data_IF_748620321994
#
_entry.id   IF_748620321994
#
_cell.length_a   1.000
_cell.length_b   1.000
_cell.length_c   1.000
_cell.angle_alpha   90.00
_cell.angle_beta   90.00
_cell.angle_gamma   90.00
#
_symmetry.space_group_name_H-M   'P 1'
#
loop_
_entity.id
_entity.type
_entity.pdbx_description
1 polymer ?
#
# COMPACT_ATOMS: atom_id res chain seq x y z
N UNK A 1 -22.46 -35.03 -7.84
CA UNK A 1 -22.36 -33.63 -7.15
C UNK A 1 -21.13 -33.21 -7.12
N UNK A 2 -20.52 -32.23 -8.23
CA UNK A 2 -19.22 -32.02 -8.78
C UNK A 2 -19.28 -30.14 -7.96
N UNK A 3 -18.05 -30.89 -6.85
CA UNK A 3 -17.98 -29.55 -5.79
C UNK A 3 -17.01 -28.60 -6.66
N UNK A 4 -17.42 -27.55 -7.01
CA UNK A 4 -16.60 -26.34 -7.61
C UNK A 4 -15.90 -25.41 -6.30
N UNK A 5 -14.65 -26.13 -6.12
CA UNK A 5 -12.86 -25.27 -5.86
C UNK A 5 -13.34 -24.17 -5.81
N UNK A 6 -13.94 -23.07 -5.33
CA UNK A 6 -13.31 -21.64 -5.78
C UNK A 6 -11.98 -21.18 -5.64
N UNK A 7 -11.32 -21.27 -6.84
CA UNK A 7 -9.97 -20.42 -6.77
C UNK A 7 -10.27 -19.49 -5.76
N UNK A 8 -9.27 -19.21 -4.73
CA UNK A 8 -8.91 -18.22 -4.04
C UNK A 8 -8.01 -17.10 -5.28
N UNK A 9 -8.06 -16.30 -5.40
CA UNK A 9 -7.05 -15.41 -6.21
C UNK A 9 -5.77 -15.77 -5.10
N UNK A 10 -4.60 -15.96 -5.70
CA UNK A 10 -3.51 -15.84 -4.80
C UNK A 10 -2.82 -14.23 -4.15
N UNK A 11 -3.20 -14.21 -3.26
CA UNK A 11 -2.78 -13.08 -2.24
C UNK A 11 -1.02 -13.32 -1.66
N UNK A 12 -0.41 -12.46 -2.56
CA UNK A 12 0.94 -12.49 -2.62
C UNK A 12 1.19 -11.15 -1.64
N UNK A 13 1.08 -11.33 0.01
CA UNK A 13 1.62 -10.40 0.84
C UNK A 13 2.95 -10.08 0.71
N UNK A 14 3.78 -8.54 0.93
CA UNK A 14 4.97 -8.77 1.08
C UNK A 14 5.55 -7.63 2.35
N UNK A 15 5.82 -8.01 2.75
CA UNK A 15 6.51 -7.46 4.37
C UNK A 15 8.12 -7.36 4.04
N UNK A 16 8.43 -5.95 4.62
CA UNK A 16 9.97 -5.08 4.75
C UNK A 16 11.29 -5.78 4.36
N UNK A 17 11.70 -5.23 3.32
CA UNK A 17 12.95 -4.31 4.54
C UNK A 17 13.55 -3.16 3.65
N UNK A 18 13.64 -2.01 4.01
CA UNK A 18 14.61 -1.08 4.12
C UNK A 18 16.26 -1.63 3.74
N UNK A 19 16.21 -1.48 2.52
CA UNK A 19 18.02 -1.82 1.70
C UNK A 19 18.24 -0.06 1.97
N UNK A 20 18.95 0.15 2.66
CA UNK A 20 19.96 1.57 2.39
C UNK A 20 21.12 1.10 1.39
N UNK A 21 21.27 1.32 0.59
CA UNK A 21 22.04 1.70 -0.46
C UNK A 21 23.32 2.45 0.05
N UNK A 22 23.97 2.38 1.12
CA UNK A 22 25.34 3.00 1.09
C UNK A 22 25.98 2.03 0.49
N UNK A 23 26.59 2.20 -0.51
CA UNK A 23 28.09 1.26 -1.03
C UNK A 23 28.82 1.11 -0.01
N UNK A 24 29.19 0.36 1.10
CA UNK A 24 30.14 -0.24 1.62
C UNK A 24 31.35 -0.75 1.00
N UNK A 25 32.18 -0.35 0.22
CA UNK A 25 33.40 -0.60 -0.25
C UNK A 25 34.39 -1.41 0.84
N UNK A 26 33.72 -2.18 1.05
CA UNK A 26 34.78 -3.24 2.51
C UNK A 26 35.31 -4.35 2.23
N UNK A 27 36.54 -4.80 1.41
CA UNK A 27 36.90 -5.55 1.71
C UNK A 27 36.94 -6.78 2.25
N UNK A 28 36.20 -7.69 2.37
CA UNK A 28 35.79 -9.26 3.55
C UNK A 28 35.02 -8.68 4.32
N UNK A 29 33.66 -9.17 3.90
CA UNK A 29 32.76 -10.00 4.93
C UNK A 29 32.09 -11.49 3.98
N UNK A 30 32.19 -12.58 5.22
CA UNK A 30 31.85 -13.26 4.33
C UNK A 30 30.52 -13.59 3.72
N UNK A 31 30.71 -14.99 2.49
CA UNK A 31 29.47 -15.22 1.12
C UNK A 31 28.57 -15.59 2.34
N UNK A 32 27.50 -14.09 2.73
CA UNK A 32 26.39 -15.05 3.26
C UNK A 32 25.32 -14.86 2.65
N UNK A 33 25.16 -16.45 2.26
CA UNK A 33 24.18 -16.78 1.44
C UNK A 33 22.78 -17.12 1.77
N UNK A 34 21.90 -15.79 1.73
CA UNK A 34 20.34 -16.02 2.26
C UNK A 34 19.41 -16.23 1.33
N UNK A 35 19.04 -17.73 1.23
CA UNK A 35 17.74 -18.22 0.47
C UNK A 35 16.80 -17.36 0.34
N UNK A 36 16.39 -17.87 -1.02
CA UNK A 36 14.91 -17.01 -1.25
C UNK A 36 13.26 -17.40 -0.23
N UNK A 37 13.91 -18.00 -0.13
CA UNK A 37 12.73 -18.01 1.73
C UNK A 37 13.13 -17.31 2.71
N UNK A 38 13.84 -16.93 2.81
CA UNK A 38 14.36 -15.74 3.71
C UNK A 38 13.74 -14.62 3.56
N UNK A 39 12.66 -13.84 4.55
CA UNK A 39 11.66 -12.34 3.94
C UNK A 39 13.29 -11.06 4.51
N UNK A 40 12.61 -10.37 3.07
CA UNK A 40 13.83 -9.37 3.07
C UNK A 40 15.07 -9.72 2.29
N UNK A 41 15.24 -11.30 1.99
CA UNK A 41 16.75 -11.32 1.23
C UNK A 41 16.67 -11.14 -0.17
N UNK A 42 17.83 -11.12 -0.42
CA UNK A 42 17.95 -10.08 -1.85
C UNK A 42 17.40 -11.31 -3.03
N UNK A 43 17.71 -12.28 -2.66
CA UNK A 43 16.54 -13.43 -3.51
C UNK A 43 15.45 -13.39 -3.55
N UNK A 44 14.75 -13.11 -2.15
CA UNK A 44 13.44 -13.27 -2.11
C UNK A 44 12.68 -12.06 -2.71
N UNK A 45 13.06 -10.76 -2.41
CA UNK A 45 12.78 -9.25 -3.38
C UNK A 45 12.88 -9.63 -5.04
N UNK A 46 14.13 -10.20 -5.32
CA UNK A 46 14.49 -10.28 -6.91
C UNK A 46 13.03 -11.68 -7.02
N UNK A 47 12.90 -12.38 -6.94
CA UNK A 47 12.06 -13.46 -6.88
C UNK A 47 10.49 -12.72 -6.70
N UNK A 48 10.38 -11.96 -5.83
CA UNK A 48 8.91 -11.50 -5.71
C UNK A 48 8.71 -10.59 -7.04
N UNK A 49 10.23 -9.42 -7.58
CA UNK A 49 9.66 -8.71 -8.32
C UNK A 49 9.85 -9.36 -9.79
N UNK A 50 10.18 -10.26 -9.93
CA UNK A 50 10.04 -11.61 -11.07
C UNK A 50 8.53 -12.22 -11.18
N UNK A 51 7.51 -12.73 -9.91
CA UNK A 51 6.87 -13.10 -10.12
C UNK A 51 6.32 -12.10 -10.70
N UNK A 52 5.85 -10.33 -10.18
CA UNK A 52 5.04 -9.52 -10.10
C UNK A 52 5.29 -9.64 -11.91
N UNK A 53 6.61 -9.03 -12.43
CA UNK A 53 6.53 -9.13 -13.69
C UNK A 53 5.67 -9.98 -15.00
N UNK A 54 6.14 -11.54 -14.25
CA UNK A 54 5.80 -12.63 -15.14
C UNK A 54 3.92 -12.14 -15.12
N UNK A 55 3.36 -12.10 -13.98
CA UNK A 55 1.97 -11.91 -14.18
C UNK A 55 1.73 -10.59 -14.78
N UNK A 56 2.23 -9.41 -14.80
CA UNK A 56 1.64 -8.54 -15.76
C UNK A 56 1.80 -9.03 -17.38
N UNK A 57 3.02 -9.56 -17.24
CA UNK A 57 3.48 -10.28 -18.94
C UNK A 57 2.08 -11.50 -19.27
N UNK A 58 1.84 -12.37 -18.31
CA UNK A 58 0.68 -13.43 -18.80
C UNK A 58 -1.09 -12.61 -18.75
N UNK A 59 -0.80 -11.53 -17.97
CA UNK A 59 -2.68 -10.66 -17.48
C UNK A 59 -2.76 -9.53 -18.00
N UNK A 60 -1.43 -9.07 -18.65
CA UNK A 60 -1.69 -7.59 -19.09
C UNK A 60 -0.92 -6.81 -18.00
N UNK A 61 -0.88 -5.38 -18.16
CA UNK A 61 -0.23 -4.31 -17.78
C UNK A 61 -1.25 -3.85 -16.52
N UNK A 62 -0.77 -3.52 -14.99
CA UNK A 62 -1.56 -3.00 -14.51
C UNK A 62 -2.83 -1.98 -14.57
N UNK A 63 -3.88 -1.82 -13.80
CA UNK A 63 -4.61 -0.29 -14.43
C UNK A 63 -4.84 -0.05 -13.25
N UNK A 64 -4.66 0.12 -12.17
CA UNK A 64 -4.07 1.14 -10.48
C UNK A 64 -3.03 1.12 -9.90
N UNK A 65 -2.34 1.90 -9.63
CA UNK A 65 -1.33 1.84 -8.12
C UNK A 65 -1.60 2.68 -7.37
N UNK A 66 -2.31 2.13 -6.33
CA UNK A 66 -2.66 2.68 -5.19
C UNK A 66 -1.87 2.61 -4.23
N UNK A 67 -1.68 3.61 -2.96
CA UNK A 67 -0.80 3.87 -2.07
C UNK A 67 -2.02 4.63 -0.87
N UNK A 68 -1.63 3.54 0.32
CA UNK A 68 -2.33 3.54 1.81
C UNK A 68 -1.22 4.21 2.62
N UNK A 69 -1.31 4.91 3.25
CA UNK A 69 -0.90 6.03 4.50
C UNK A 69 -1.55 5.31 5.79
N UNK A 70 -0.96 5.04 6.54
CA UNK A 70 -1.24 4.85 8.16
C UNK A 70 -1.89 6.30 8.36
N UNK A 71 -3.31 6.59 9.33
CA UNK A 71 -3.44 8.26 10.07
C UNK A 71 -2.98 7.38 11.21
N UNK A 72 -2.10 8.48 11.75
CA UNK A 72 -2.08 8.15 13.46
C UNK A 72 -3.27 8.10 14.18
N UNK A 73 -4.37 9.51 13.63
CA UNK A 73 -5.77 10.19 14.23
C UNK A 73 -6.66 8.85 14.51
N UNK A 74 -6.54 8.09 13.28
CA UNK A 74 -7.68 7.07 13.62
C UNK A 74 -7.89 6.56 15.33
N UNK A 75 -9.60 6.31 15.23
CA UNK A 75 -10.02 6.31 16.52
C UNK A 75 -9.40 5.00 17.46
N UNK A 76 -9.20 4.15 16.12
CA UNK A 76 -9.11 2.61 16.80
C UNK A 76 -7.45 2.77 17.24
N UNK A 77 -6.66 3.96 17.18
CA UNK A 77 -5.37 3.91 17.24
C UNK A 77 -5.29 5.00 18.65
N UNK A 78 -5.95 5.78 18.56
CA UNK A 78 -6.20 7.38 19.73
C UNK A 78 -7.10 6.48 20.70
N UNK A 79 -7.88 5.48 20.57
CA UNK A 79 -8.61 4.46 21.47
C UNK A 79 -7.65 4.51 22.89
N UNK A 80 -6.33 3.68 22.05
CA UNK A 80 -5.50 2.99 23.34
C UNK A 80 -4.00 4.24 23.88
N UNK A 81 -4.22 5.18 23.35
CA UNK A 81 -3.14 6.18 23.56
C UNK A 81 -3.63 7.04 24.47
N UNK A 82 -2.68 7.00 26.16
CA UNK A 82 -2.35 7.77 26.66
C UNK A 82 -2.20 9.32 26.86
N UNK A 83 -2.64 10.38 27.29
CA UNK A 83 -2.14 11.84 27.00
C UNK A 83 -0.93 12.18 26.91
N UNK A 84 -0.45 12.73 25.85
CA UNK A 84 0.79 12.66 25.53
C UNK A 84 1.70 11.36 24.85
N UNK A 85 0.85 10.52 24.66
CA UNK A 85 1.66 9.30 24.35
C UNK A 85 1.33 9.13 22.94
N UNK A 86 2.57 8.94 21.59
CA UNK A 86 2.24 9.12 20.34
C UNK A 86 2.02 8.13 19.67
N UNK A 87 1.39 7.91 18.64
CA UNK A 87 1.11 5.99 17.66
C UNK A 87 2.06 5.36 17.71
N UNK A 88 4.24 5.83 17.08
CA UNK A 88 4.92 5.47 16.68
C UNK A 88 5.09 5.00 18.11
N UNK A 89 4.58 5.11 19.30
CA UNK A 89 5.09 3.95 20.91
C UNK A 89 4.66 2.91 21.12
N UNK A 90 3.17 2.81 20.12
CA UNK A 90 2.39 1.66 19.93
C UNK A 90 2.35 0.93 19.15
N UNK A 91 3.50 0.27 18.29
CA UNK A 91 3.71 -0.19 16.96
C UNK A 91 2.81 -1.37 16.69
N UNK A 92 2.59 -2.17 17.87
CA UNK A 92 1.21 -3.54 17.96
C UNK A 92 -0.06 -2.59 17.26
N UNK A 93 -0.25 -1.65 18.07
CA UNK A 93 -1.86 -1.11 17.64
C UNK A 93 -2.17 -0.66 16.58
N UNK A 94 -0.77 0.09 15.78
CA UNK A 94 -0.67 0.77 14.83
C UNK A 94 -0.89 -0.29 13.58
N UNK A 95 -0.20 -1.40 13.82
CA UNK A 95 -0.33 -2.30 12.32
C UNK A 95 -1.19 -3.12 12.52
N UNK A 96 -2.18 -3.45 13.90
CA UNK A 96 -3.47 -4.43 13.81
C UNK A 96 -4.50 -3.34 13.33
N UNK A 97 -4.43 -1.95 13.52
CA UNK A 97 -5.27 -1.01 13.08
C UNK A 97 -5.01 -0.66 11.43
N UNK A 98 -3.84 -0.58 10.88
CA UNK A 98 -3.56 -0.67 9.37
C UNK A 98 -4.02 -1.92 8.68
N UNK A 99 -3.29 -2.96 9.23
CA UNK A 99 -3.67 -4.26 8.66
C UNK A 99 -6.06 -4.66 9.05
N UNK A 100 -5.93 -4.11 9.67
CA UNK A 100 -7.46 -4.31 9.30
C UNK A 100 -7.99 -3.42 8.54
N UNK A 101 -7.46 -1.72 8.44
CA UNK A 101 -8.07 -1.22 7.44
C UNK A 101 -7.48 -1.51 6.05
N UNK A 102 -6.50 -2.14 5.73
CA UNK A 102 -6.23 -2.78 4.23
C UNK A 102 -6.93 -3.41 3.91
N UNK A 103 -7.35 -4.67 4.99
CA UNK A 103 -8.02 -5.64 4.48
C UNK A 103 -9.60 -5.22 3.93
N UNK A 104 -10.57 -4.12 4.44
CA UNK A 104 -11.49 -3.95 4.41
C UNK A 104 -11.43 -2.88 2.92
N UNK A 105 -10.45 -2.29 2.83
CA UNK A 105 -10.16 -1.58 1.33
C UNK A 105 -10.02 -2.69 -0.01
N UNK A 106 -9.48 -3.83 0.83
CA UNK A 106 -9.44 -4.85 -0.90
C UNK A 106 -10.63 -5.20 -0.96
N UNK A 107 -11.20 -5.35 0.41
CA UNK A 107 -12.49 -5.93 -0.06
C UNK A 107 -13.59 -5.14 -0.92
N UNK A 108 -13.42 -4.17 -0.26
CA UNK A 108 -14.16 -2.92 -0.93
C UNK A 108 -13.70 -2.58 -2.58
N UNK A 109 -12.02 -3.01 -2.73
CA UNK A 109 -11.65 -3.00 -4.08
C UNK A 109 -12.48 -4.16 -5.04
N UNK A 110 -12.54 -5.18 -4.52
CA UNK A 110 -12.77 -6.36 -5.32
C UNK A 110 -14.48 -5.88 -5.24
N UNK A 111 -15.29 -5.00 -4.45
CA UNK A 111 -16.63 -5.12 -4.78
C UNK A 111 -16.99 -3.97 -5.64
N UNK A 112 -16.00 -3.02 -5.42
CA UNK A 112 -16.92 -2.08 -6.59
C UNK A 112 -15.94 -2.59 -7.88
N UNK A 113 -14.66 -2.97 -7.94
CA UNK A 113 -14.30 -3.29 -9.38
C UNK A 113 -14.87 -4.76 -10.07
N UNK A 114 -15.14 -5.29 -9.31
CA UNK A 114 -15.68 -6.63 -9.35
C UNK A 114 -14.63 -7.58 -9.64
N UNK A 115 -14.02 -7.97 -10.52
CA UNK A 115 -13.29 -9.12 -11.29
C UNK A 115 -11.59 -8.56 -11.84
N UNK A 116 -10.75 -8.45 -10.66
CA UNK A 116 -9.34 -8.37 -11.00
C UNK A 116 -9.01 -9.38 -10.44
N UNK A 117 -8.10 -9.68 -12.38
CA UNK A 117 -7.29 -10.23 -12.56
C UNK A 117 -5.87 -10.80 -11.81
N UNK A 118 -5.09 -9.59 -11.39
CA UNK A 118 -4.11 -9.83 -10.02
C UNK A 118 -4.46 -8.67 -9.20
N UNK A 119 -3.91 -8.96 -7.90
CA UNK A 119 -3.43 -8.07 -6.74
C UNK A 119 -2.05 -8.09 -6.63
N UNK A 120 -1.17 -7.32 -6.25
CA UNK A 120 0.33 -7.44 -5.54
C UNK A 120 0.07 -6.03 -4.61
N UNK A 121 0.64 -6.87 -3.37
CA UNK A 121 0.42 -5.64 -2.17
C UNK A 121 2.43 -5.65 -1.62
N UNK A 122 2.51 -4.32 -1.19
CA UNK A 122 3.78 -4.41 -0.36
C UNK A 122 3.57 -3.76 0.71
N UNK A 123 4.14 -4.11 1.96
CA UNK A 123 3.47 -3.25 3.29
C UNK A 123 4.94 -3.22 3.69
N UNK A 124 5.19 -1.85 3.69
CA UNK A 124 6.44 -1.14 4.20
C UNK A 124 6.44 0.13 5.40
N UNK A 125 7.46 -0.05 6.16
CA UNK A 125 7.53 1.24 6.96
C UNK A 125 8.36 2.53 6.76
N UNK A 126 7.25 2.95 6.65
CA UNK A 126 7.69 4.66 6.09
C UNK A 126 8.96 5.11 7.48
N UNK A 127 9.60 6.05 7.34
CA UNK A 127 10.92 6.88 8.31
C UNK A 127 10.06 7.48 9.58
N UNK A 128 8.76 6.81 9.62
CA UNK A 128 8.17 7.81 10.73
C UNK A 128 8.10 6.39 11.72
N UNK A 129 8.05 4.87 11.34
CA UNK A 129 7.98 3.48 12.15
C UNK A 129 6.32 3.22 11.62
N UNK A 130 5.80 4.39 10.69
CA UNK A 130 4.02 3.64 10.50
C UNK A 130 4.07 2.96 9.00
N UNK A 131 3.16 1.84 9.20
CA UNK A 131 2.95 1.04 8.24
C UNK A 131 2.38 2.13 7.15
N UNK A 132 2.52 1.24 5.81
CA UNK A 132 2.56 2.01 4.41
C UNK A 132 2.27 0.85 3.48
N UNK A 133 1.39 0.84 2.41
CA UNK A 133 1.34 -0.10 1.60
C UNK A 133 0.95 0.47 0.15
N UNK A 134 1.92 -0.20 -0.80
CA UNK A 134 1.47 0.27 -2.22
C UNK A 134 0.98 -1.21 -2.83
N UNK A 135 -0.07 -1.11 -3.68
CA UNK A 135 -0.84 -1.79 -4.00
C UNK A 135 -1.27 -1.55 -5.52
N UNK A 136 -0.93 -2.94 -6.12
CA UNK A 136 -0.97 -2.80 -8.06
C UNK A 136 -2.05 -3.64 -8.21
N UNK A 137 -2.93 -3.20 -8.93
CA UNK A 137 -3.58 -3.87 -9.41
C UNK A 137 -4.39 -4.55 -10.51
N UNK A 138 -5.06 -5.17 -11.33
CA UNK A 138 -5.70 -5.28 -12.35
C UNK A 138 -7.01 -5.74 -12.89
N UNK A 139 -7.83 -4.79 -13.21
CA UNK A 139 -9.09 -4.84 -13.48
C UNK A 139 -9.80 -5.64 -14.51
N UNK A 140 -10.71 -6.34 -14.24
CA UNK A 140 -11.14 -7.45 -15.95
C UNK A 140 -12.80 -7.07 -15.75
N UNK A 141 -13.04 -6.46 -16.85
CA UNK A 141 -12.67 -5.91 -18.51
C UNK A 141 -12.19 -5.11 -17.99
N UNK A 142 -11.39 -4.72 -19.04
CA UNK A 142 -10.31 -2.72 -18.81
C UNK A 142 -11.69 -1.60 -18.92
N UNK A 143 -10.86 -0.61 -17.94
CA UNK A 143 -12.46 0.01 -17.41
C UNK A 143 -12.24 1.11 -18.98
N UNK A 144 -13.17 1.66 -19.52
CA UNK A 144 -13.00 2.80 -20.77
C UNK A 144 -12.60 3.70 -20.24
N UNK A 145 -12.10 4.72 -21.24
CA UNK A 145 -11.27 5.79 -20.80
C UNK A 145 -12.22 7.02 -20.08
N UNK A 146 -13.67 6.95 -20.63
CA UNK A 146 -14.51 7.47 -20.14
C UNK A 146 -15.11 7.83 -18.78
N UNK A 147 -15.26 6.57 -18.26
CA UNK A 147 -15.17 6.01 -16.80
C UNK A 147 -14.00 6.44 -15.63
N UNK A 148 -12.83 7.08 -16.46
CA UNK A 148 -11.86 7.10 -15.61
C UNK A 148 -12.09 8.12 -14.78
N UNK A 149 -12.59 9.55 -15.15
CA UNK A 149 -13.14 10.71 -14.20
C UNK A 149 -13.72 10.47 -13.40
N UNK A 150 -14.70 8.99 -13.05
CA UNK A 150 -15.69 9.48 -12.85
C UNK A 150 -15.15 8.47 -11.20
N UNK A 151 -13.89 7.76 -11.62
CA UNK A 151 -13.37 6.78 -10.70
C UNK A 151 -11.91 7.19 -9.60
N UNK A 152 -11.19 8.45 -10.56
CA UNK A 152 -10.59 8.87 -10.01
C UNK A 152 -10.35 10.66 -10.03
N UNK A 153 -10.76 11.48 -8.87
CA UNK A 153 -10.55 12.91 -9.10
C UNK A 153 -9.32 13.07 -8.64
N UNK A 154 -8.93 14.91 -8.95
CA UNK A 154 -8.13 15.44 -8.41
C UNK A 154 -8.90 16.63 -7.72
N UNK A 155 -9.80 16.35 -7.68
CA UNK A 155 -10.89 18.16 -7.33
C UNK A 155 -11.00 17.94 -6.16
N UNK A 156 -11.21 19.04 -5.55
CA UNK A 156 -11.73 18.84 -3.75
C UNK A 156 -13.50 18.94 -4.02
N UNK A 157 -14.23 17.92 -3.52
CA UNK A 157 -15.67 17.69 -3.30
C UNK A 157 -16.47 19.37 -3.14
N UNK A 158 -17.13 19.63 -4.16
CA UNK A 158 -18.13 21.00 -3.34
C UNK A 158 -18.83 21.06 -2.99
N UNK A 159 -20.08 19.97 -3.67
CA UNK A 159 -21.32 19.40 -3.33
C UNK A 159 -21.59 18.62 -1.95
N UNK A 160 -20.45 18.11 -1.35
CA UNK A 160 -20.61 17.42 -0.23
C UNK A 160 -19.33 17.73 0.81
N UNK A 161 -20.23 18.59 1.84
CA UNK A 161 -18.90 19.13 2.80
C UNK A 161 -18.44 17.95 3.31
N UNK A 162 -18.77 17.00 3.82
CA UNK A 162 -18.12 15.92 4.45
C UNK A 162 -16.78 15.56 4.07
N UNK A 163 -16.86 15.15 2.74
CA UNK A 163 -15.93 15.25 1.59
C UNK A 163 -15.34 16.07 1.32
N UNK A 164 -15.33 16.92 1.33
CA UNK A 164 -14.85 18.25 1.27
C UNK A 164 -13.79 18.63 2.43
N UNK A 165 -14.45 17.61 3.80
CA UNK A 165 -13.45 18.29 4.90
C UNK A 165 -12.34 17.09 5.08
N UNK A 166 -12.87 16.20 4.59
CA UNK A 166 -11.55 15.12 4.71
C UNK A 166 -10.57 15.18 3.67
N UNK A 167 -10.94 15.64 2.38
CA UNK A 167 -9.97 15.95 1.24
C UNK A 167 -9.40 17.05 1.56
N UNK A 168 -9.34 17.80 2.05
CA UNK A 168 -8.37 19.27 2.54
C UNK A 168 -7.91 18.97 3.80
N UNK A 169 -8.11 17.95 4.80
CA UNK A 169 -7.39 17.72 5.70
C UNK A 169 -6.49 16.73 5.97
N UNK A 170 -6.60 15.49 4.56
CA UNK A 170 -5.56 14.62 4.48
C UNK A 170 -5.25 14.37 3.33
N UNK A 171 -5.65 14.67 2.13
CA UNK A 171 -5.16 15.27 0.71
C UNK A 171 -4.47 16.56 0.12
N UNK A 172 -4.59 17.76 1.46
CA UNK A 172 -3.94 18.61 1.01
C UNK A 172 -2.55 19.15 1.96
N UNK A 173 -1.58 19.18 1.23
CA UNK A 173 -0.24 19.64 1.56
C UNK A 173 -0.31 21.24 2.75
N UNK A 174 -0.50 20.73 3.92
CA UNK A 174 -0.47 22.02 4.74
C UNK A 174 0.86 23.61 3.81
N UNK A 175 0.33 24.66 3.34
CA UNK A 175 0.86 25.68 2.89
C UNK A 175 2.51 26.27 3.64
N UNK A 176 2.84 25.52 4.47
CA UNK A 176 4.49 26.25 5.45
C UNK A 176 5.01 24.49 5.88
N UNK A 177 4.76 23.61 5.18
CA UNK A 177 5.94 22.22 5.63
C UNK A 177 7.11 22.68 5.26
N UNK A 178 7.07 23.22 3.88
CA UNK A 178 8.53 23.54 3.20
C UNK A 178 8.30 24.33 2.02
N UNK A 179 9.65 25.04 1.92
CA UNK A 179 9.81 26.43 0.93
C UNK A 179 9.50 26.46 -0.19
N UNK A 180 9.77 24.87 -0.88
CA UNK A 180 9.11 24.13 -2.18
C UNK A 180 7.66 24.30 -1.97
N UNK A 181 6.69 24.11 -1.31
CA UNK A 181 5.18 24.34 -1.12
C UNK A 181 4.68 25.40 -0.96
N UNK A 182 5.01 26.64 -1.20
CA UNK A 182 4.95 27.96 -1.61
C UNK A 182 5.06 28.40 -2.79
N UNK A 183 5.37 27.81 -4.00
CA UNK A 183 5.51 27.96 -5.21
C UNK A 183 3.93 27.84 -5.71
N UNK A 184 2.95 28.08 -5.67
CA UNK A 184 1.47 28.24 -6.41
C UNK A 184 1.03 29.16 -6.38
#
# INVERSE_FOLDING_TARGET
LKKKRKTQSPTVAIIEEDFNDNDDNGDGEKNLYLPASFLGSKKWCSTRVANALALARCKGKPSFFITITTNPNWKEIRSFLRPGQNASELPTIVVRAFHSRFGKLKDLLREHFGKIAYIIDVIEFQKRGLPHAHVIMRVHPELPVDQIDKIISAEIPHENAYLNEIVKKYMLHRQQHSPRCLRN
#
